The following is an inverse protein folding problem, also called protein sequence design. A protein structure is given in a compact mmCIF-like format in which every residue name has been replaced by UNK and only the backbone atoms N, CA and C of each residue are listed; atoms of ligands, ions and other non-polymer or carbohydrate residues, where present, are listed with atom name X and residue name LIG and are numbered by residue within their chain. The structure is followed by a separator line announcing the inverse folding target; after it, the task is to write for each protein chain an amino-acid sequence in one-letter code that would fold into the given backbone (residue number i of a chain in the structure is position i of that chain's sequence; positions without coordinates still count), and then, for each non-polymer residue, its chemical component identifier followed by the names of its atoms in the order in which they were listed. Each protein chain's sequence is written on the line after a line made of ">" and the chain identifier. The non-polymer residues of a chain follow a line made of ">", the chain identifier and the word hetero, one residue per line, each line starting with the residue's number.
data_IF_251985103775
#
_entry.id   IF_251985103775
#
_cell.length_a   1.000
_cell.length_b   1.000
_cell.length_c   1.000
_cell.angle_alpha   90.00
_cell.angle_beta   90.00
_cell.angle_gamma   90.00
#
_symmetry.space_group_name_H-M   'P 1'
#
loop_
_entity.id
_entity.type
_entity.pdbx_description
1 polymer ?
#
# COMPACT_ATOMS: atom_id res chain seq x y z
N UNK A 1 8.37 -12.21 -30.21
CA UNK A 1 6.74 -11.99 -30.52
C UNK A 1 6.75 -10.34 -29.73
N UNK A 2 7.93 -9.74 -29.37
CA UNK A 2 7.44 -8.68 -28.79
C UNK A 2 6.87 -8.23 -27.40
N UNK A 3 5.99 -9.48 -26.75
CA UNK A 3 4.81 -9.21 -25.88
C UNK A 3 6.35 -9.71 -24.37
N UNK A 4 5.90 -9.61 -23.30
CA UNK A 4 6.13 -9.26 -22.03
C UNK A 4 7.05 -10.41 -21.57
N UNK A 5 8.55 -9.79 -21.59
CA UNK A 5 9.43 -10.82 -22.00
C UNK A 5 9.14 -11.87 -20.28
N UNK A 6 9.45 -10.97 -18.71
CA UNK A 6 9.47 -11.53 -17.61
C UNK A 6 8.30 -12.76 -18.00
N UNK A 7 7.00 -12.41 -18.54
CA UNK A 7 6.12 -13.41 -18.37
C UNK A 7 6.09 -14.65 -19.11
N UNK A 8 6.76 -14.26 -20.50
CA UNK A 8 6.49 -15.11 -21.86
C UNK A 8 7.95 -16.05 -21.61
N UNK A 9 8.96 -15.80 -21.04
CA UNK A 9 9.96 -16.08 -20.75
C UNK A 9 11.09 -16.38 -19.71
N UNK A 10 10.09 -15.91 -18.77
CA UNK A 10 10.32 -16.81 -17.39
C UNK A 10 8.88 -16.95 -16.68
N UNK A 11 8.79 -16.55 -15.14
CA UNK A 11 7.79 -16.66 -14.14
C UNK A 11 7.13 -15.21 -13.63
N UNK A 12 7.46 -14.00 -14.32
CA UNK A 12 6.85 -13.04 -14.06
C UNK A 12 7.58 -12.24 -12.61
N UNK A 13 6.63 -11.91 -11.83
CA UNK A 13 7.39 -11.25 -10.49
C UNK A 13 7.12 -12.15 -9.67
N UNK A 14 8.22 -12.22 -8.46
CA UNK A 14 8.16 -13.25 -7.23
C UNK A 14 6.94 -13.28 -6.43
N UNK A 15 5.98 -13.95 -5.96
CA UNK A 15 5.36 -14.03 -5.34
C UNK A 15 5.42 -12.81 -4.13
N UNK A 16 6.66 -12.66 -3.03
CA UNK A 16 6.65 -11.08 -2.27
C UNK A 16 5.83 -10.28 -2.92
N UNK A 17 6.47 -9.79 -3.96
CA UNK A 17 6.48 -8.59 -4.15
C UNK A 17 4.74 -8.80 -5.22
N UNK A 18 4.37 -9.45 -5.40
CA UNK A 18 2.99 -9.55 -5.96
C UNK A 18 2.14 -10.20 -5.01
N UNK A 19 2.97 -10.39 -3.69
CA UNK A 19 1.89 -10.06 -2.43
C UNK A 19 1.31 -8.55 -2.23
N UNK A 20 2.27 -7.60 -2.19
CA UNK A 20 1.64 -6.41 -2.47
C UNK A 20 0.45 -5.70 -3.06
N UNK A 21 0.90 -6.09 -4.49
CA UNK A 21 -0.12 -5.42 -5.66
C UNK A 21 -1.34 -6.41 -5.54
N UNK A 22 -0.91 -7.78 -4.79
CA UNK A 22 -2.81 -8.36 -4.68
C UNK A 22 -3.51 -7.90 -3.45
N UNK A 23 -2.32 -7.53 -2.44
CA UNK A 23 -3.77 -7.01 -1.23
C UNK A 23 -3.86 -5.96 -1.65
N UNK A 24 -3.60 -5.08 -2.69
CA UNK A 24 -3.95 -3.51 -2.85
C UNK A 24 -5.34 -4.21 -3.65
N UNK A 25 -5.45 -5.05 -4.25
CA UNK A 25 -6.53 -5.41 -5.64
C UNK A 25 -7.72 -5.93 -4.51
N UNK A 26 -7.12 -6.91 -3.46
CA UNK A 26 -8.21 -7.41 -2.61
C UNK A 26 -9.12 -6.44 -1.97
N UNK A 27 -8.37 -5.05 -1.11
CA UNK A 27 -8.79 -4.04 -0.65
C UNK A 27 -9.80 -3.38 -1.71
N UNK A 28 -9.29 -3.12 -2.93
CA UNK A 28 -10.03 -1.91 -3.74
C UNK A 28 -11.10 -2.88 -3.95
N UNK A 29 -11.16 -4.31 -4.62
CA UNK A 29 -12.49 -5.36 -4.70
C UNK A 29 -13.68 -5.00 -3.38
N UNK A 30 -12.71 -4.96 -2.34
CA UNK A 30 -13.93 -4.72 -1.44
C UNK A 30 -14.26 -3.48 -0.88
N UNK A 31 -13.42 -2.50 -1.21
CA UNK A 31 -13.89 -1.21 -1.17
C UNK A 31 -15.16 -0.28 -2.40
N UNK A 32 -14.99 -1.10 -3.51
CA UNK A 32 -15.41 -1.35 -4.79
C UNK A 32 -16.93 -2.11 -4.04
N UNK A 33 -17.09 -3.31 -3.36
CA UNK A 33 -18.31 -4.00 -3.22
C UNK A 33 -19.05 -3.33 -1.97
N UNK A 34 -18.32 -2.48 -1.28
CA UNK A 34 -18.59 -2.24 0.02
C UNK A 34 -18.86 -1.03 0.10
N UNK A 35 -18.93 0.12 -0.68
CA UNK A 35 -19.16 1.61 -0.84
C UNK A 35 -19.78 2.20 -2.08
N UNK A 36 -20.35 3.00 -2.08
CA UNK A 36 -20.46 3.67 -3.30
C UNK A 36 -19.54 5.00 -4.00
N UNK A 37 -19.10 4.58 -5.47
CA UNK A 37 -18.23 5.08 -5.77
C UNK A 37 -18.70 6.50 -6.86
N UNK A 38 -18.74 7.65 -7.17
CA UNK A 38 -18.85 8.12 -8.31
C UNK A 38 -18.14 7.72 -9.88
N UNK A 39 -19.16 7.50 -10.83
CA UNK A 39 -18.14 7.26 -12.13
C UNK A 39 -16.95 8.21 -12.49
N UNK A 40 -15.49 7.40 -12.20
CA UNK A 40 -14.60 7.76 -12.09
C UNK A 40 -13.35 7.14 -11.84
N UNK A 41 -12.30 7.25 -12.18
CA UNK A 41 -10.84 6.41 -12.02
C UNK A 41 -10.66 7.29 -10.22
N UNK A 42 -10.48 6.28 -9.32
CA UNK A 42 -9.94 6.26 -7.65
C UNK A 42 -8.91 5.93 -7.41
N UNK A 43 -8.28 6.61 -6.38
CA UNK A 43 -7.32 5.78 -6.09
C UNK A 43 -7.08 5.43 -4.16
N UNK A 44 -7.19 4.11 -3.95
CA UNK A 44 -7.49 3.70 -2.70
C UNK A 44 -6.56 4.41 -1.48
N UNK A 45 -6.87 4.89 0.13
CA UNK A 45 -6.55 5.64 0.61
C UNK A 45 -5.56 5.12 1.52
N UNK A 46 -4.65 6.46 1.74
CA UNK A 46 -3.53 6.34 1.96
C UNK A 46 -3.24 5.23 2.93
N UNK A 47 -3.82 5.15 3.91
CA UNK A 47 -3.75 4.62 4.96
C UNK A 47 -4.09 2.66 5.15
N UNK A 48 -4.62 2.71 3.87
CA UNK A 48 -4.32 0.94 3.23
C UNK A 48 -3.31 0.64 2.59
N UNK A 49 -2.93 1.55 1.43
CA UNK A 49 -1.34 1.53 0.86
C UNK A 49 -0.25 1.66 2.31
N UNK A 50 -0.12 1.93 3.56
CA UNK A 50 0.66 1.78 4.55
C UNK A 50 0.55 0.55 5.57
N UNK A 51 -0.94 0.46 5.58
CA UNK A 51 -1.19 -1.19 5.93
C UNK A 51 -0.79 -2.26 5.32
N UNK A 52 -0.82 -1.88 3.83
CA UNK A 52 -0.30 -3.22 3.30
C UNK A 52 1.50 -3.06 3.54
N UNK A 53 1.95 -2.18 2.94
CA UNK A 53 3.83 -1.68 3.51
C UNK A 53 4.06 -2.52 4.90
N UNK A 54 3.24 -1.99 5.92
CA UNK A 54 3.29 -2.80 7.51
C UNK A 54 3.06 -4.29 7.87
N UNK A 55 2.45 -4.58 7.20
CA UNK A 55 1.80 -6.42 7.16
C UNK A 55 3.37 -6.64 6.30
N UNK A 56 3.61 -6.33 5.09
CA UNK A 56 5.26 -6.91 4.37
C UNK A 56 6.21 -6.78 5.22
N UNK A 57 6.89 -5.61 6.03
CA UNK A 57 7.95 -5.13 6.47
C UNK A 57 7.72 -5.85 7.61
N UNK A 58 6.92 -6.49 8.44
CA UNK A 58 7.13 -7.79 9.29
C UNK A 58 7.63 -8.89 9.12
N UNK A 59 7.03 -9.58 7.82
CA UNK A 59 7.57 -10.69 7.29
C UNK A 59 8.74 -10.89 6.55
N UNK A 60 9.50 -9.57 6.45
CA UNK A 60 10.95 -9.09 6.27
C UNK A 60 12.34 -9.12 7.65
N UNK A 61 11.21 -9.05 8.75
CA UNK A 61 12.02 -9.18 10.05
C UNK A 61 12.33 -7.56 10.47
N UNK A 62 12.00 -6.59 9.95
CA UNK A 62 11.51 -5.51 9.50
C UNK A 62 11.06 -5.04 11.17
N UNK A 63 11.56 -3.93 11.69
CA UNK A 63 11.06 -3.14 12.79
C UNK A 63 10.53 -1.87 12.45
N UNK A 64 9.33 -1.53 12.45
CA UNK A 64 8.81 0.00 12.32
C UNK A 64 8.64 0.45 13.78
N UNK A 65 9.37 1.71 13.97
CA UNK A 65 9.79 2.34 15.20
C UNK A 65 8.56 3.51 15.09
N UNK A 66 7.71 2.90 16.53
CA UNK A 66 6.31 4.17 16.94
C UNK A 66 6.79 5.01 17.17
N UNK A 67 5.74 6.19 16.64
CA UNK A 67 5.89 7.56 17.01
C UNK A 67 5.43 8.02 18.13
N UNK A 68 6.41 8.94 19.46
CA UNK A 68 5.71 9.29 20.71
C UNK A 68 4.41 10.13 20.25
N UNK A 69 3.97 10.26 21.30
CA UNK A 69 3.03 11.51 21.70
C UNK A 69 3.85 12.79 20.86
N UNK A 70 4.69 12.91 21.19
CA UNK A 70 5.40 14.68 21.13
C UNK A 70 6.01 14.55 19.68
N UNK A 71 6.24 13.11 19.24
CA UNK A 71 6.98 13.13 18.17
C UNK A 71 5.35 13.80 16.76
N UNK A 72 4.40 12.99 17.29
CA UNK A 72 2.86 12.93 16.07
C UNK A 72 2.97 14.42 16.74
N UNK A 73 3.11 14.87 17.65
CA UNK A 73 2.13 16.65 17.80
C UNK A 73 3.21 17.46 17.04
N UNK A 74 4.73 17.14 17.05
CA UNK A 74 5.43 17.79 16.74
C UNK A 74 5.69 17.78 15.06
N UNK A 75 5.27 16.88 14.46
CA UNK A 75 4.94 16.83 12.78
C UNK A 75 3.33 16.72 12.71
N UNK A 76 2.37 17.20 13.36
CA UNK A 76 1.37 17.16 13.33
C UNK A 76 0.86 16.24 12.27
N UNK A 77 0.86 14.89 12.57
CA UNK A 77 0.53 13.42 12.28
C UNK A 77 0.18 12.74 13.47
N UNK A 78 -0.66 11.89 12.66
CA UNK A 78 -1.19 10.80 13.75
C UNK A 78 0.01 9.80 14.12
N UNK A 79 -0.11 9.41 14.92
CA UNK A 79 0.51 8.40 15.53
C UNK A 79 0.75 7.04 14.45
N UNK A 80 -0.82 6.85 14.18
CA UNK A 80 -1.25 5.34 13.24
C UNK A 80 -1.33 5.94 11.92
N UNK A 81 -0.33 7.18 11.54
CA UNK A 81 -0.89 7.86 10.40
C UNK A 81 -2.25 8.57 9.46
N UNK A 82 -2.19 8.24 8.51
CA UNK A 82 -1.37 8.95 7.29
C UNK A 82 -0.27 9.38 8.08
N UNK A 83 1.35 9.12 7.14
CA UNK A 83 2.63 9.70 7.70
C UNK A 83 3.32 10.47 6.97
N UNK A 84 2.41 11.17 5.80
CA UNK A 84 2.66 11.74 4.45
C UNK A 84 1.28 12.09 3.90
N UNK A 85 1.60 13.35 3.34
CA UNK A 85 0.58 14.19 2.41
C UNK A 85 0.61 13.51 1.28
N UNK A 86 -1.25 14.05 0.68
CA UNK A 86 -1.24 13.38 -0.64
C UNK A 86 -0.56 13.20 -1.82
N UNK A 87 -0.30 14.13 -1.73
CA UNK A 87 0.86 15.11 -2.94
C UNK A 87 2.76 14.28 -2.91
N UNK A 88 2.55 13.69 -1.74
CA UNK A 88 4.24 13.18 -1.62
C UNK A 88 4.28 11.84 -2.55
N UNK A 89 5.34 12.05 -2.93
CA UNK A 89 6.27 11.06 -4.23
C UNK A 89 6.68 9.63 -3.67
N UNK A 90 6.75 9.31 -2.40
CA UNK A 90 6.75 7.87 -1.93
C UNK A 90 6.76 8.23 -0.54
#
# INVERSE_FOLDING_TARGET
>A
EGRLVNLGCAHGHPSFVMSNSFSNQVLAQIELWTKKYEIGVHRLPKHLDEKVAALHVAQLGGKLTKLTKHQSDYLDIPIAGPYKADHYRY
#
